data_IF_816537964391
#
_entry.id   IF_816537964391
#
_cell.length_a   1.000
_cell.length_b   1.000
_cell.length_c   1.000
_cell.angle_alpha   90.00
_cell.angle_beta   90.00
_cell.angle_gamma   90.00
#
_symmetry.space_group_name_H-M   'P 1'
#
loop_
_entity.id
_entity.type
_entity.pdbx_description
1 polymer ?
#
# COMPACT_ATOMS: atom_id res chain seq x y z
N UNK A 1 -7.60 6.88 8.27
CA UNK A 1 -7.04 6.10 7.53
C UNK A 1 -7.41 5.97 5.61
N UNK A 2 -6.62 6.25 5.59
CA UNK A 2 -6.50 6.31 3.80
C UNK A 2 -6.41 5.06 2.95
N UNK A 3 -6.99 4.50 1.94
CA UNK A 3 -6.98 3.76 0.74
C UNK A 3 -6.64 3.84 -0.47
N UNK A 4 -5.64 3.43 -1.01
CA UNK A 4 -5.68 3.75 -2.81
C UNK A 4 -5.99 3.38 -3.00
N UNK A 5 -6.25 3.81 -4.84
CA UNK A 5 -6.82 3.80 -5.96
C UNK A 5 -5.84 4.19 -6.72
N UNK A 6 -5.73 3.00 -7.68
CA UNK A 6 -5.34 3.28 -9.03
C UNK A 6 -5.96 3.64 -10.57
N UNK A 7 -5.87 4.97 -10.80
CA UNK A 7 -6.32 5.93 -12.05
C UNK A 7 -5.70 4.73 -13.15
N UNK A 8 -7.09 4.59 -14.10
CA UNK A 8 -6.44 3.76 -15.76
C UNK A 8 -7.57 4.09 -16.58
N UNK A 9 -6.69 3.93 -17.84
CA UNK A 9 -7.64 4.41 -19.22
C UNK A 9 -7.93 5.81 -19.35
N UNK A 10 -7.21 6.65 -19.48
CA UNK A 10 -6.86 8.04 -20.07
C UNK A 10 -8.15 8.37 -21.26
N UNK A 11 -8.85 9.09 -20.85
CA UNK A 11 -9.94 9.60 -22.17
C UNK A 11 -9.91 10.87 -22.49
N UNK A 12 -9.04 11.52 -22.24
CA UNK A 12 -8.61 13.14 -22.45
C UNK A 12 -7.31 13.42 -22.07
N UNK A 13 -6.87 14.45 -22.61
CA UNK A 13 -5.39 15.16 -22.14
C UNK A 13 -5.85 15.49 -21.02
N UNK A 14 -4.65 15.20 -20.01
CA UNK A 14 -4.41 15.90 -18.85
C UNK A 14 -4.95 17.23 -18.82
N UNK A 15 -5.51 17.82 -18.80
CA UNK A 15 -5.76 19.21 -18.09
C UNK A 15 -5.35 19.70 -16.77
N UNK A 16 -4.76 20.54 -16.89
CA UNK A 16 -4.31 21.46 -15.86
C UNK A 16 -5.37 21.68 -14.93
N UNK A 17 -6.28 21.18 -14.22
CA UNK A 17 -7.46 21.56 -14.09
C UNK A 17 -7.07 22.37 -12.87
N UNK A 18 -8.52 23.72 -12.93
CA UNK A 18 -8.16 24.41 -11.65
C UNK A 18 -9.14 23.95 -10.69
N UNK A 19 -8.94 24.63 -9.47
CA UNK A 19 -9.84 23.69 -8.24
C UNK A 19 -10.99 23.81 -8.37
N UNK A 20 -11.93 24.82 -8.98
CA UNK A 20 -12.86 25.32 -9.43
C UNK A 20 -13.43 24.30 -10.19
N UNK A 21 -12.90 24.24 -11.24
CA UNK A 21 -13.42 23.23 -12.36
C UNK A 21 -13.46 22.09 -11.84
N UNK A 22 -12.58 21.63 -10.94
CA UNK A 22 -13.02 20.16 -10.19
C UNK A 22 -13.99 20.18 -9.73
N UNK A 23 -14.37 20.96 -8.73
CA UNK A 23 -14.97 20.79 -8.15
C UNK A 23 -16.48 20.95 -8.23
N UNK A 24 -16.57 22.04 -9.38
CA UNK A 24 -17.75 22.60 -10.45
C UNK A 24 -18.33 20.67 -10.66
N UNK A 25 -17.07 20.55 -11.61
CA UNK A 25 -17.68 19.44 -12.74
C UNK A 25 -18.10 17.86 -11.91
N UNK A 26 -17.25 18.06 -11.09
CA UNK A 26 -17.82 16.83 -9.48
C UNK A 26 -19.33 17.00 -9.47
N UNK A 27 -19.38 18.17 -8.85
CA UNK A 27 -20.77 18.48 -8.17
C UNK A 27 -21.83 18.36 -9.22
N UNK A 28 -21.56 18.86 -10.41
CA UNK A 28 -22.51 18.14 -12.15
C UNK A 28 -22.77 17.05 -12.21
N UNK A 29 -21.95 16.13 -11.91
CA UNK A 29 -21.98 15.15 -12.45
C UNK A 29 -22.49 14.18 -11.57
N UNK A 30 -22.00 14.57 -9.75
CA UNK A 30 -23.59 14.03 -8.93
C UNK A 30 -24.78 13.90 -9.47
N UNK A 31 -24.83 15.66 -9.64
CA UNK A 31 -26.45 15.82 -10.05
C UNK A 31 -27.22 15.78 -11.00
N UNK A 32 -26.56 14.85 -11.91
CA UNK A 32 -26.57 14.19 -13.36
C UNK A 32 -27.58 12.85 -13.51
N UNK A 33 -26.33 12.46 -12.11
CA UNK A 33 -26.74 11.33 -11.38
C UNK A 33 -27.84 10.95 -10.58
N UNK A 34 -28.75 12.14 -10.16
CA UNK A 34 -29.84 12.21 -9.90
C UNK A 34 -28.77 11.78 -8.40
N UNK A 35 -28.02 12.18 -7.59
CA UNK A 35 -27.21 12.52 -6.31
C UNK A 35 -27.13 14.00 -5.73
N UNK A 36 -27.82 13.85 -4.70
CA UNK A 36 -27.81 15.30 -4.15
C UNK A 36 -26.44 15.32 -3.62
N UNK A 37 -25.44 15.90 -3.73
CA UNK A 37 -23.91 16.32 -2.78
C UNK A 37 -23.59 17.65 -2.48
N UNK A 38 -22.87 17.56 -0.91
CA UNK A 38 -22.54 18.79 -0.66
C UNK A 38 -20.98 18.23 -0.96
N UNK A 39 -20.35 18.97 -1.90
CA UNK A 39 -18.85 19.15 -2.42
C UNK A 39 -17.78 20.34 -1.58
N UNK A 40 -16.85 20.21 -1.43
CA UNK A 40 -16.06 20.93 -1.40
C UNK A 40 -14.64 20.48 -1.65
N UNK A 41 -13.82 21.20 -1.83
CA UNK A 41 -12.33 20.88 -2.84
C UNK A 41 -11.40 21.93 -1.70
N UNK A 42 -10.24 22.19 -1.25
CA UNK A 42 -9.14 22.36 -0.72
C UNK A 42 -8.06 21.82 -1.22
N UNK A 43 -6.78 23.01 -1.32
CA UNK A 43 -5.45 22.70 -1.99
C UNK A 43 -4.59 22.88 -0.62
N UNK A 44 -3.96 21.97 -0.26
CA UNK A 44 -2.79 21.94 0.82
C UNK A 44 -1.64 20.86 0.31
N UNK A 45 -0.63 21.71 0.65
CA UNK A 45 0.94 20.93 -0.05
C UNK A 45 0.39 20.08 -1.08
N UNK A 46 -0.24 21.14 -2.39
CA UNK A 46 -0.06 20.50 -3.49
C UNK A 46 -1.14 18.68 -3.58
N UNK A 47 -1.87 18.79 -2.78
CA UNK A 47 -2.98 17.58 -2.69
C UNK A 47 -4.24 18.29 -2.31
N UNK A 48 -4.94 17.97 -3.28
CA UNK A 48 -6.41 18.29 -3.56
C UNK A 48 -6.97 17.50 -2.62
N UNK A 49 -7.92 18.03 -1.46
CA UNK A 49 -8.57 17.19 -0.36
C UNK A 49 -10.28 17.38 -1.04
N UNK A 50 -10.53 16.68 -1.25
CA UNK A 50 -12.48 16.90 -1.59
C UNK A 50 -13.13 15.93 -0.80
N UNK A 51 -14.15 16.74 -0.01
CA UNK A 51 -15.37 16.60 0.62
C UNK A 51 -16.60 16.07 -0.11
N UNK A 52 -17.18 15.11 0.28
CA UNK A 52 -18.26 14.45 0.20
C UNK A 52 -19.24 13.94 0.51
N UNK A 53 -19.87 14.79 1.01
CA UNK A 53 -21.20 14.10 1.53
C UNK A 53 -23.01 14.55 1.11
N UNK A 54 -23.57 13.25 1.21
CA UNK A 54 -24.76 13.25 0.65
C UNK A 54 -26.14 14.38 1.41
N UNK A 55 -26.45 15.07 0.60
CA UNK A 55 -27.91 15.75 1.51
C UNK A 55 -28.56 15.03 2.32
N UNK A 56 -29.30 15.22 3.37
CA UNK A 56 -30.08 14.29 4.06
C UNK A 56 -30.99 14.58 3.45
N UNK A 57 -32.19 13.24 3.35
CA UNK A 57 -33.45 13.40 2.65
C UNK A 57 -34.37 13.69 3.83
N UNK A 58 -35.02 14.49 4.53
CA UNK A 58 -36.21 14.86 5.13
C UNK A 58 -36.16 14.07 6.13
N UNK A 59 -36.58 12.48 5.82
CA UNK A 59 -36.96 11.18 6.57
C UNK A 59 -36.24 10.65 7.41
N UNK A 60 -34.64 10.49 6.98
CA UNK A 60 -33.67 9.50 7.74
C UNK A 60 -32.36 10.40 8.37
N UNK A 61 -32.66 9.99 9.55
CA UNK A 61 -31.57 10.54 10.76
C UNK A 61 -30.84 9.68 10.74
N UNK A 62 -29.92 9.15 9.54
CA UNK A 62 -28.84 8.41 9.38
C UNK A 62 -27.76 9.08 9.70
N UNK A 63 -26.72 9.27 10.43
CA UNK A 63 -25.41 10.22 10.06
C UNK A 63 -24.64 9.38 9.19
N UNK A 64 -24.77 9.91 8.15
CA UNK A 64 -23.96 9.71 6.80
C UNK A 64 -22.55 10.44 7.09
N UNK A 65 -21.50 9.45 7.36
CA UNK A 65 -20.14 10.27 7.62
C UNK A 65 -19.59 10.60 6.59
N UNK A 66 -19.04 12.04 5.71
CA UNK A 66 -18.61 11.96 4.80
C UNK A 66 -17.50 11.14 4.57
N UNK A 67 -17.56 11.00 3.01
CA UNK A 67 -16.32 10.34 2.47
C UNK A 67 -15.33 11.42 1.51
N UNK A 68 -13.90 11.47 2.15
CA UNK A 68 -12.83 12.03 1.55
C UNK A 68 -12.00 11.63 0.43
N UNK A 69 -11.88 12.32 -0.22
CA UNK A 69 -10.59 12.14 -1.17
C UNK A 69 -9.41 13.22 -1.33
N UNK A 70 -8.21 12.31 -1.04
CA UNK A 70 -7.06 13.05 -1.36
C UNK A 70 -6.49 12.57 -2.61
N UNK A 71 -6.20 13.81 -3.34
CA UNK A 71 -5.86 13.51 -5.24
C UNK A 71 -4.21 14.46 -5.25
N UNK A 72 -3.45 13.47 -5.89
CA UNK A 72 -2.01 14.24 -5.89
C UNK A 72 -2.05 14.53 -8.10
N UNK A 73 -1.85 15.45 -7.96
CA UNK A 73 -1.77 15.62 -9.34
C UNK A 73 -0.68 15.24 -10.04
N UNK A 74 -0.62 14.88 -11.41
CA UNK A 74 0.19 14.56 -12.05
C UNK A 74 0.30 12.76 -11.38
N UNK A 75 -0.13 12.60 -10.44
CA UNK A 75 0.00 11.05 -10.38
C UNK A 75 -1.27 10.46 -10.85
N UNK A 76 -1.08 9.23 -11.17
CA UNK A 76 -2.36 7.95 -12.07
C UNK A 76 -2.84 7.31 -10.59
N UNK A 77 -3.00 7.69 -8.88
CA UNK A 77 -3.40 7.36 -8.00
C UNK A 77 -4.16 8.56 -7.03
N UNK A 78 -5.20 8.09 -6.58
CA UNK A 78 -5.59 8.83 -5.09
C UNK A 78 -5.69 8.20 -4.05
N UNK A 79 -6.31 9.05 -2.97
CA UNK A 79 -6.93 8.23 -1.83
C UNK A 79 -8.18 8.56 -0.89
N UNK A 80 -8.88 7.70 -0.82
CA UNK A 80 -10.25 7.89 0.19
C UNK A 80 -10.27 7.03 1.39
N UNK A 81 -10.84 8.00 2.48
CA UNK A 81 -10.93 8.07 3.37
C UNK A 81 -11.54 7.02 4.29
N UNK A 82 -12.61 5.97 3.00
CA UNK A 82 -13.33 5.03 3.38
C UNK A 82 -12.77 3.73 2.80
N UNK A 83 -12.99 2.47 3.77
CA UNK A 83 -12.73 1.21 2.84
C UNK A 83 -13.02 0.87 1.57
N UNK A 84 -15.02 1.05 1.74
CA UNK A 84 -15.80 0.71 0.97
C UNK A 84 -17.25 1.76 0.73
N UNK A 85 -16.61 2.39 -0.85
CA UNK A 85 -16.88 4.04 -1.52
C UNK A 85 -17.80 3.28 -2.60
N UNK A 86 -18.66 3.72 -2.36
CA UNK A 86 -20.09 3.28 -3.77
C UNK A 86 -18.67 3.47 -5.09
N UNK A 87 -19.47 3.05 -6.08
CA UNK A 87 -18.93 2.69 -7.38
C UNK A 87 -18.48 4.11 -8.26
N UNK A 88 -20.49 4.64 -7.78
CA UNK A 88 -20.35 5.98 -8.46
C UNK A 88 -19.48 7.07 -7.89
N UNK A 89 -19.25 7.21 -6.80
CA UNK A 89 -18.48 8.54 -6.27
C UNK A 89 -17.06 8.01 -6.85
N UNK A 90 -16.45 6.39 -7.38
CA UNK A 90 -15.67 6.31 -7.83
C UNK A 90 -14.88 6.87 -9.62
N UNK A 91 -16.34 6.69 -10.24
CA UNK A 91 -16.67 7.08 -11.36
C UNK A 91 -16.21 8.28 -11.42
N UNK A 92 -17.30 8.84 -10.80
CA UNK A 92 -17.55 10.93 -10.92
C UNK A 92 -15.45 11.33 -10.46
N UNK A 93 -15.38 10.42 -9.09
CA UNK A 93 -13.82 10.97 -9.46
C UNK A 93 -12.70 10.68 -10.43
N UNK A 94 -13.10 9.26 -10.93
CA UNK A 94 -12.18 9.65 -12.39
C UNK A 94 -12.31 9.87 -13.27
N UNK A 95 -13.54 10.44 -13.67
CA UNK A 95 -13.71 10.61 -15.05
C UNK A 95 -13.55 12.34 -14.60
N UNK A 96 -13.46 13.49 -14.10
CA UNK A 96 -12.84 14.46 -13.53
C UNK A 96 -12.13 14.67 -13.56
N UNK A 97 -11.13 13.65 -13.47
CA UNK A 97 -9.72 13.66 -13.87
C UNK A 97 -9.32 13.03 -15.26
N UNK A 98 -10.25 12.70 -15.93
CA UNK A 98 -9.68 12.43 -17.16
C UNK A 98 -9.55 11.15 -17.76
N UNK A 99 -9.85 10.05 -16.76
CA UNK A 99 -9.81 8.62 -16.82
C UNK A 99 -11.05 8.06 -16.29
N UNK A 100 -11.08 6.84 -17.73
CA UNK A 100 -12.53 6.16 -17.66
C UNK A 100 -13.11 5.32 -16.29
N UNK A 101 -11.63 5.19 -15.31
CA UNK A 101 -12.36 4.14 -14.29
C UNK A 101 -10.84 4.10 -13.20
N UNK A 102 -11.45 3.46 -12.05
CA UNK A 102 -10.50 3.20 -11.18
C UNK A 102 -10.47 2.07 -10.74
N UNK A 103 -9.39 1.67 -9.77
CA UNK A 103 -9.14 0.28 -9.25
C UNK A 103 -8.58 0.61 -7.96
N UNK A 104 -9.49 -0.15 -6.93
CA UNK A 104 -8.69 0.19 -5.41
C UNK A 104 -7.26 -1.03 -5.72
N UNK A 105 -6.02 -0.58 -4.46
CA UNK A 105 -4.99 -0.73 -4.85
C UNK A 105 -4.56 -1.82 -3.28
N UNK A 106 -4.02 -3.02 -3.04
CA UNK A 106 -3.53 -3.34 -1.95
C UNK A 106 -2.37 -1.91 -1.11
N UNK A 107 -2.69 -0.77 -0.60
CA UNK A 107 -1.89 0.12 -0.23
C UNK A 107 -3.03 1.00 0.90
N UNK A 108 -2.73 1.19 1.67
CA UNK A 108 -3.40 1.58 3.02
C UNK A 108 -2.58 2.31 4.15
N UNK A 109 -2.51 3.21 4.94
CA UNK A 109 -2.42 3.81 5.84
C UNK A 109 -2.97 4.90 6.22
N UNK A 110 -2.19 5.79 7.63
CA UNK A 110 -2.59 7.07 8.23
C UNK A 110 -2.09 7.87 7.72
N UNK A 111 -0.55 7.40 7.17
CA UNK A 111 0.18 9.09 6.09
C UNK A 111 0.05 9.18 5.11
N UNK A 112 -0.75 9.92 4.16
CA UNK A 112 -0.71 10.44 2.87
C UNK A 112 0.51 10.74 2.70
N UNK A 113 1.40 11.23 2.98
CA UNK A 113 2.76 11.41 2.12
C UNK A 113 3.77 10.04 2.36
N UNK A 114 3.67 9.25 3.51
CA UNK A 114 4.46 7.90 3.27
C UNK A 114 3.66 7.18 1.76
N UNK A 115 2.58 6.90 2.00
CA UNK A 115 1.72 6.31 1.32
C UNK A 115 2.23 6.98 -0.42
N UNK A 116 2.00 8.34 -0.59
CA UNK A 116 2.62 8.44 -2.08
C UNK A 116 3.82 8.59 -2.20
N UNK A 117 4.75 8.23 -1.05
CA UNK A 117 5.79 7.64 -1.31
C UNK A 117 6.62 6.28 -1.29
N UNK A 118 5.76 5.40 -1.33
CA UNK A 118 5.69 4.42 -1.76
C UNK A 118 5.38 3.62 -3.21
N UNK A 119 4.68 4.41 -3.69
CA UNK A 119 4.39 4.43 -4.59
C UNK A 119 5.34 5.22 -5.93
N UNK A 120 5.77 6.04 -5.97
CA UNK A 120 6.90 6.65 -6.47
C UNK A 120 7.88 5.78 -6.16
N UNK A 121 9.03 5.33 -5.33
CA UNK A 121 9.53 4.27 -4.84
C UNK A 121 9.16 3.07 -5.83
N UNK A 122 7.75 2.12 -5.59
CA UNK A 122 7.36 1.48 -6.96
C UNK A 122 7.76 2.04 -8.32
N UNK A 123 7.34 3.11 -8.54
CA UNK A 123 7.47 3.26 -9.91
C UNK A 123 9.04 3.63 -10.66
N UNK A 124 9.72 3.97 -9.37
CA UNK A 124 10.99 3.73 -10.13
C UNK A 124 11.63 2.89 -10.40
N UNK A 125 11.29 2.10 -9.00
CA UNK A 125 11.52 0.51 -9.30
C UNK A 125 11.36 -0.61 -11.08
N UNK A 126 10.31 -0.07 -10.97
CA UNK A 126 9.73 -0.23 -12.62
C UNK A 126 10.38 -0.07 -13.57
N UNK A 127 10.37 1.44 -13.22
CA UNK A 127 12.06 2.04 -14.18
C UNK A 127 13.51 1.42 -14.55
N UNK A 128 13.64 0.20 -12.86
CA UNK A 128 14.78 0.31 -13.14
C UNK A 128 15.54 -1.19 -13.09
N UNK A 129 14.19 -1.69 -13.94
CA UNK A 129 14.05 -2.82 -13.61
C UNK A 129 15.13 -4.52 -13.89
N UNK A 130 15.69 -3.95 -14.89
CA UNK A 130 17.21 -4.31 -15.01
C UNK A 130 18.56 -4.67 -13.89
N UNK A 131 18.60 -3.72 -12.55
CA UNK A 131 19.18 -3.70 -11.41
C UNK A 131 18.42 -4.18 -10.27
N UNK A 132 17.33 -5.03 -9.99
CA UNK A 132 16.49 -5.02 -9.21
C UNK A 132 16.13 -6.68 -9.40
N UNK A 133 16.48 -7.21 -9.72
CA UNK A 133 16.37 -9.22 -9.76
C UNK A 133 17.36 -9.59 -8.76
N UNK A 134 18.50 -8.84 -8.22
CA UNK A 134 19.14 -9.12 -7.32
C UNK A 134 19.12 -8.88 -5.61
N UNK A 135 18.15 -9.94 -5.39
CA UNK A 135 18.03 -9.71 -3.49
C UNK A 135 18.91 -8.89 -2.97
N UNK A 136 18.83 -7.93 -1.52
CA UNK A 136 20.34 -8.08 -1.03
C UNK A 136 20.88 -8.91 -0.38
N UNK A 137 22.35 -9.23 -0.70
CA UNK A 137 23.08 -10.25 -0.68
C UNK A 137 23.90 -9.63 0.97
N UNK A 138 23.01 -10.51 1.99
CA UNK A 138 23.47 -10.19 3.83
C UNK A 138 25.39 -10.89 3.09
N UNK A 139 26.22 -10.45 3.86
CA UNK A 139 27.43 -10.48 3.81
C UNK A 139 27.59 -10.88 5.10
N UNK A 140 28.07 -11.86 5.88
CA UNK A 140 28.32 -12.19 7.22
C UNK A 140 30.40 -11.00 6.83
N UNK A 141 30.36 -10.98 8.47
CA UNK A 141 31.50 -10.14 8.42
C UNK A 141 32.35 -10.49 9.60
N UNK A 142 33.96 -11.15 9.40
CA UNK A 142 34.13 -11.29 10.82
C UNK A 142 34.08 -10.80 12.27
N UNK A 143 33.65 -11.07 13.21
CA UNK A 143 33.67 -10.49 14.51
C UNK A 143 34.74 -8.64 14.48
N UNK A 144 33.94 -7.49 15.14
CA UNK A 144 34.77 -6.73 15.28
C UNK A 144 35.22 -6.51 16.57
N UNK A 145 36.24 -6.23 16.17
CA UNK A 145 37.09 -6.51 17.32
C UNK A 145 37.51 -5.11 17.63
N UNK A 146 37.17 -4.77 19.21
CA UNK A 146 37.37 -3.40 19.78
C UNK A 146 38.39 -3.49 21.07
N UNK A 147 38.50 -2.01 21.80
CA UNK A 147 39.29 -1.92 23.21
C UNK A 147 37.92 -2.09 24.14
N UNK A 148 36.79 -2.24 23.96
CA UNK A 148 35.86 -2.80 24.87
C UNK A 148 35.18 -4.23 24.73
N UNK A 149 36.20 -5.28 24.41
CA UNK A 149 35.83 -6.73 23.83
C UNK A 149 35.66 -6.74 22.18
N UNK A 150 35.13 -8.23 22.34
CA UNK A 150 35.01 -9.14 20.80
C UNK A 150 33.54 -8.99 20.48
N UNK A 151 32.91 -8.43 19.46
CA UNK A 151 31.44 -8.15 18.92
C UNK A 151 31.50 -9.59 18.20
N UNK A 152 30.71 -10.66 18.92
CA UNK A 152 30.25 -11.79 17.78
C UNK A 152 29.02 -11.19 17.47
N UNK A 153 27.97 -10.54 17.84
CA UNK A 153 26.73 -10.25 17.74
C UNK A 153 26.33 -9.82 16.26
N UNK A 154 27.52 -9.37 15.18
CA UNK A 154 27.26 -8.78 14.31
C UNK A 154 25.80 -8.04 13.73
N UNK A 155 25.65 -7.24 14.92
CA UNK A 155 24.69 -5.96 15.13
C UNK A 155 24.19 -4.60 14.07
N UNK A 156 26.01 -4.43 13.62
CA UNK A 156 25.63 -3.04 12.50
C UNK A 156 25.66 -3.25 11.42
N UNK A 157 26.45 -5.25 10.75
CA UNK A 157 26.15 -6.07 9.24
C UNK A 157 24.68 -6.07 9.05
N UNK A 158 23.81 -6.86 10.37
CA UNK A 158 22.31 -6.64 10.15
C UNK A 158 21.45 -5.72 9.96
N UNK A 159 22.35 -4.44 10.58
CA UNK A 159 21.42 -3.29 10.35
C UNK A 159 21.71 -2.56 9.15
N UNK A 160 22.86 -2.75 8.40
CA UNK A 160 23.26 -2.51 7.24
C UNK A 160 22.27 -3.18 6.10
N UNK A 161 22.33 -4.45 5.98
CA UNK A 161 21.34 -5.39 5.48
C UNK A 161 20.06 -5.01 5.48
N UNK A 162 19.05 -4.73 6.82
CA UNK A 162 17.95 -4.14 7.27
C UNK A 162 17.74 -2.96 6.25
N UNK A 163 18.49 -1.65 6.33
CA UNK A 163 18.54 -0.74 5.90
C UNK A 163 18.71 -0.46 4.31
N UNK A 164 19.11 -1.63 3.57
CA UNK A 164 19.26 -2.35 2.28
C UNK A 164 17.88 -2.82 1.79
N UNK A 165 17.29 -3.52 2.79
CA UNK A 165 15.61 -3.98 2.15
C UNK A 165 15.25 -2.74 2.27
N UNK A 166 14.58 -1.90 3.90
CA UNK A 166 13.35 -1.30 4.43
C UNK A 166 14.23 0.05 3.98
N UNK A 167 15.14 0.74 3.35
CA UNK A 167 15.54 2.31 3.53
C UNK A 167 16.15 2.22 5.27
N UNK A 168 17.16 3.16 5.31
CA UNK A 168 17.34 4.12 6.26
C UNK A 168 16.44 5.05 6.89
N UNK A 169 15.58 5.15 6.45
CA UNK A 169 13.86 5.99 7.03
C UNK A 169 13.18 6.01 5.92
N UNK A 170 12.47 4.62 6.73
CA UNK A 170 11.49 4.31 5.66
C UNK A 170 10.36 4.86 5.65
N UNK A 171 9.37 4.89 4.96
CA UNK A 171 7.78 5.43 4.89
C UNK A 171 7.20 5.31 5.79
N UNK A 172 6.58 5.76 6.55
CA UNK A 172 5.12 5.37 7.85
C UNK A 172 4.03 4.48 7.35
N UNK A 173 4.19 3.36 7.15
CA UNK A 173 3.05 2.31 7.39
C UNK A 173 2.65 1.38 8.50
N UNK A 174 1.80 1.76 9.50
CA UNK A 174 1.23 0.82 10.03
C UNK A 174 0.94 -0.47 9.86
N UNK A 175 0.93 -0.96 9.13
CA UNK A 175 0.15 -2.41 8.80
C UNK A 175 0.65 -3.04 7.83
N UNK A 176 1.33 -4.27 7.81
CA UNK A 176 1.91 -5.11 6.50
C UNK A 176 0.71 -6.60 6.89
N UNK A 177 0.14 -7.28 5.57
CA UNK A 177 -0.50 -8.08 5.66
C UNK A 177 -0.05 -9.17 4.46
N UNK A 178 0.24 -10.54 5.13
CA UNK A 178 0.68 -11.76 4.38
C UNK A 178 -0.21 -12.52 4.33
N UNK A 179 -1.18 -12.89 3.03
CA UNK A 179 -1.86 -13.85 2.62
C UNK A 179 -1.44 -15.53 2.48
N UNK A 180 -1.44 -15.95 2.88
CA UNK A 180 -0.71 -17.64 2.28
C UNK A 180 -2.00 -17.89 1.67
N UNK A 181 -1.52 -18.31 0.31
CA UNK A 181 -2.09 -19.67 -0.20
C UNK A 181 -2.70 -20.48 0.51
N UNK A 182 -3.96 -21.57 0.16
CA UNK A 182 -4.30 -22.81 0.47
C UNK A 182 -3.49 -23.69 0.17
N UNK A 183 -2.52 -24.44 0.85
CA UNK A 183 -1.50 -25.61 1.05
C UNK A 183 -2.20 -26.93 1.57
N UNK A 184 -1.53 -28.07 1.25
CA UNK A 184 -2.25 -29.24 1.43
C UNK A 184 -1.44 -29.58 2.89
N UNK A 185 -1.92 -30.13 3.97
CA UNK A 185 -0.98 -30.74 4.91
C UNK A 185 0.16 -31.67 4.49
N UNK A 186 1.39 -31.36 4.36
CA UNK A 186 1.82 -31.80 4.73
C UNK A 186 2.85 -32.72 5.13
N UNK A 187 2.54 -32.45 6.81
CA UNK A 187 2.95 -32.99 8.25
C UNK A 187 2.87 -34.73 7.96
N UNK A 188 3.78 -35.43 7.99
CA UNK A 188 3.71 -36.77 8.02
C UNK A 188 2.85 -37.55 8.87
N UNK A 189 2.99 -36.94 9.94
CA UNK A 189 1.94 -37.82 11.07
C UNK A 189 0.15 -37.29 10.75
N UNK A 190 -0.18 -36.41 9.70
CA UNK A 190 -1.24 -35.75 9.60
C UNK A 190 -1.54 -36.13 8.51
N UNK A 191 -1.08 -35.65 7.22
CA UNK A 191 -1.06 -35.89 5.88
C UNK A 191 -1.91 -37.04 5.42
N UNK A 192 -1.89 -38.17 6.12
CA UNK A 192 -2.30 -39.18 5.53
C UNK A 192 -3.90 -39.56 5.95
N UNK A 193 -4.11 -39.21 7.69
CA UNK A 193 -5.27 -38.50 7.85
C UNK A 193 -6.19 -37.51 7.46
N UNK A 194 -5.66 -37.04 6.76
CA UNK A 194 -6.30 -35.34 6.01
C UNK A 194 -6.09 -35.38 4.54
N UNK A 195 -6.03 -35.81 3.74
CA UNK A 195 -5.46 -36.23 2.38
C UNK A 195 -5.84 -34.82 1.59
N UNK A 196 -7.20 -34.98 1.64
CA UNK A 196 -7.59 -33.32 0.98
C UNK A 196 -8.29 -32.05 2.16
N UNK A 197 -7.35 -32.03 3.04
CA UNK A 197 -7.76 -30.91 3.79
C UNK A 197 -6.44 -29.69 3.66
N UNK A 198 -6.63 -28.56 3.65
CA UNK A 198 -5.74 -27.77 3.38
C UNK A 198 -5.83 -26.72 4.21
N UNK A 199 -4.37 -26.13 4.37
CA UNK A 199 -4.15 -25.03 5.44
C UNK A 199 -4.08 -23.76 4.87
N UNK A 200 -4.84 -22.57 4.79
CA UNK A 200 -4.42 -21.31 4.76
C UNK A 200 -3.80 -20.42 6.20
N UNK A 201 -2.91 -19.76 6.17
CA UNK A 201 -2.35 -18.79 7.01
C UNK A 201 -2.09 -17.32 6.45
N UNK A 202 -2.63 -16.87 7.14
CA UNK A 202 -2.82 -15.14 7.09
C UNK A 202 -1.89 -14.52 8.69
N UNK A 203 -0.89 -13.68 7.71
CA UNK A 203 -0.29 -13.01 8.91
C UNK A 203 -1.01 -11.47 8.67
N UNK A 204 -0.75 -11.00 10.25
CA UNK A 204 -1.20 -9.18 9.93
C UNK A 204 0.06 -8.59 11.19
N UNK A 205 0.58 -8.07 10.64
CA UNK A 205 2.19 -7.10 11.86
C UNK A 205 1.42 -5.92 11.71
N UNK A 206 1.06 -5.13 13.22
CA UNK A 206 0.54 -4.05 13.09
C UNK A 206 2.44 -3.06 13.98
N UNK A 207 2.57 -1.66 13.97
CA UNK A 207 3.58 -1.23 14.35
C UNK A 207 3.46 -0.04 13.92
N UNK A 208 3.95 1.08 14.61
CA UNK A 208 3.74 2.56 14.18
C UNK A 208 4.39 2.84 13.01
N UNK A 209 5.14 2.27 12.77
CA UNK A 209 6.20 2.51 11.18
C UNK A 209 6.74 0.85 11.32
N UNK A 210 6.11 0.28 9.83
CA UNK A 210 6.40 -1.44 9.86
C UNK A 210 8.24 -1.49 9.67
N UNK A 211 8.60 -0.52 9.08
CA UNK A 211 10.00 -0.41 8.51
C UNK A 211 10.60 -0.58 9.89
N UNK A 212 11.26 0.39 10.52
CA UNK A 212 11.54 0.37 11.66
C UNK A 212 11.83 -1.21 12.53
N UNK A 213 10.24 -1.18 12.48
CA UNK A 213 10.05 -2.83 13.30
C UNK A 213 11.00 -3.81 12.55
N UNK A 214 10.78 -4.28 11.39
CA UNK A 214 11.06 -5.25 10.48
C UNK A 214 12.61 -5.13 10.84
N UNK A 215 12.97 -3.77 11.05
CA UNK A 215 14.78 -3.63 10.58
C UNK A 215 15.26 -3.99 12.23
N UNK A 216 14.47 -3.42 13.27
CA UNK A 216 14.88 -4.20 14.72
C UNK A 216 14.92 -5.29 15.15
N UNK A 217 13.47 -6.45 14.36
CA UNK A 217 13.77 -7.91 13.98
C UNK A 217 14.80 -8.30 13.73
N UNK A 218 15.49 -8.00 12.48
CA UNK A 218 16.62 -8.41 11.74
C UNK A 218 17.87 -8.08 12.83
N UNK A 219 17.83 -6.61 13.32
CA UNK A 219 19.38 -6.65 14.32
C UNK A 219 19.29 -7.47 15.37
N UNK A 220 18.33 -7.89 16.33
CA UNK A 220 17.93 -9.00 17.07
C UNK A 220 17.81 -10.31 16.71
N UNK A 221 17.82 -10.92 15.42
CA UNK A 221 18.01 -11.98 15.11
C UNK A 221 16.83 -12.58 15.36
N UNK A 222 15.59 -11.86 15.51
CA UNK A 222 14.45 -12.63 15.18
C UNK A 222 13.90 -12.99 13.89
N UNK A 223 14.37 -12.18 13.20
CA UNK A 223 13.79 -12.81 11.55
C UNK A 223 15.62 -12.73 11.45
N UNK A 224 16.23 -13.84 10.72
CA UNK A 224 17.42 -14.26 10.27
C UNK A 224 17.74 -13.98 8.52
N UNK A 225 18.52 -13.48 8.46
CA UNK A 225 18.81 -12.62 6.70
C UNK A 225 19.20 -14.12 6.31
N UNK A 226 19.00 -14.43 5.30
CA UNK A 226 17.89 -13.23 4.14
C UNK A 226 16.65 -13.79 4.61
N UNK A 227 16.00 -12.34 4.08
CA UNK A 227 15.01 -12.34 4.26
C UNK A 227 14.27 -12.99 3.11
N UNK A 228 12.98 -13.85 3.17
CA UNK A 228 11.95 -13.98 2.22
C UNK A 228 11.83 -12.91 1.10
N UNK A 229 11.93 -13.20 0.28
CA UNK A 229 11.38 -12.00 -1.47
C UNK A 229 10.15 -10.58 -0.69
N UNK A 230 9.28 -11.64 -0.31
CA UNK A 230 8.01 -10.55 0.08
C UNK A 230 8.26 -9.74 1.31
N UNK A 231 9.28 -9.68 2.30
CA UNK A 231 9.69 -8.92 3.10
C UNK A 231 10.97 -7.89 3.04
N UNK A 232 11.90 -8.81 2.33
CA UNK A 232 13.07 -7.53 1.35
C UNK A 232 12.09 -6.69 0.47
N UNK A 233 11.55 -7.22 0.10
CA UNK A 233 10.52 -6.16 -1.23
C UNK A 233 9.77 -5.28 -0.93
N UNK A 234 8.95 -5.46 0.98
CA UNK A 234 7.95 -4.87 1.12
C UNK A 234 8.13 -3.30 0.62
N UNK A 235 9.14 -2.67 0.76
CA UNK A 235 9.34 -1.07 0.89
C UNK A 235 8.89 -0.44 -0.61
N UNK A 236 9.12 -1.68 -1.39
CA UNK A 236 9.61 -1.51 -3.10
C UNK A 236 8.12 -2.28 -3.58
N UNK A 237 7.75 -2.52 -2.94
CA UNK A 237 6.18 -3.31 -4.04
C UNK A 237 4.95 -2.36 -4.07
N UNK A 238 5.07 -0.98 -3.34
CA UNK A 238 4.25 -0.04 -3.12
C UNK A 238 2.78 -0.70 -2.45
N UNK A 239 2.96 -1.97 -1.61
CA UNK A 239 2.06 -2.45 -1.53
C UNK A 239 2.01 -2.86 0.02
N UNK A 240 0.97 -2.96 1.14
CA UNK A 240 0.99 -3.82 2.45
C UNK A 240 0.06 -4.55 2.42
N UNK A 241 -0.48 -4.99 1.76
CA UNK A 241 -1.39 -6.16 1.46
C UNK A 241 -0.50 -7.51 0.33
N UNK A 242 -0.09 -8.52 0.79
CA UNK A 242 0.15 -9.22 -0.41
C UNK A 242 -0.02 -10.63 -0.32
N UNK A 243 -0.07 -10.84 -1.20
CA UNK A 243 -0.91 -12.63 -1.15
C UNK A 243 0.38 -13.68 -2.49
N UNK A 244 0.84 -14.70 -1.15
CA UNK A 244 1.86 -15.45 -1.65
C UNK A 244 1.12 -16.49 -2.70
N UNK A 245 2.08 -16.48 -4.08
CA UNK A 245 1.35 -17.57 -4.76
C UNK A 245 2.64 -18.80 -4.86
N UNK A 246 1.84 -19.89 -5.07
CA UNK A 246 2.28 -21.58 -4.92
C UNK A 246 2.82 -21.42 -6.22
N UNK A 247 3.79 -22.07 -6.56
CA UNK A 247 4.44 -22.20 -8.03
C UNK A 247 3.78 -22.72 -9.24
N UNK A 248 2.43 -23.46 -8.58
CA UNK A 248 1.40 -24.13 -9.75
C UNK A 248 0.89 -23.33 -10.23
N UNK A 249 0.40 -21.73 -9.76
CA UNK A 249 -0.52 -20.49 -10.36
C UNK A 249 0.56 -19.53 -11.24
N UNK A 250 1.61 -19.70 -11.15
CA UNK A 250 2.70 -18.98 -12.02
C UNK A 250 2.46 -19.36 -13.46
N UNK A 251 1.71 -20.68 -13.85
CA UNK A 251 2.22 -21.56 -15.17
C UNK A 251 0.80 -21.52 -15.85
N UNK A 252 -0.09 -20.68 -15.25
CA UNK A 252 -1.80 -20.87 -15.66
C UNK A 252 -2.88 -19.33 -16.02
#
# INVERSE_FOLDING_TARGET
MWYGYKLSRLNRELRHFDRQEIQEGIKEEFHSNGLKMNIKAIMYDNIMFIYVEEKKKKKKVQHITPTYFALFFEQKYFFCSKKNVPIDYLKVIASNLGYNNSKRIKLMGKDLKSLIKLLWIEQQNVLQAEDISQPPVYQPSEPVISNKGVDYTQSEQRKKYAEQCFGKDPPILEKFVIEGSREPIKHAGVASKLPNNTIRMNWEFRSHNMGKFLTALVERRVLMPPLPEYISNFMKTGRNEITLQTEQQAQS
#
